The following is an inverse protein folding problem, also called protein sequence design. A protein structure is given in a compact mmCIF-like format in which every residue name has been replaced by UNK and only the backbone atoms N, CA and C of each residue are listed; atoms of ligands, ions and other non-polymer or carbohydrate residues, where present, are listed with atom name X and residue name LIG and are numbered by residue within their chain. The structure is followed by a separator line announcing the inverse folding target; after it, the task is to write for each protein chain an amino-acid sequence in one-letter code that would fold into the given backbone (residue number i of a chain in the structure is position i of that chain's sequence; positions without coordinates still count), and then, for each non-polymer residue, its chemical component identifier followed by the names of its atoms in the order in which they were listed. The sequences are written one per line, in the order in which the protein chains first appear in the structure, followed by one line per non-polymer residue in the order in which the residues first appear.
data_IF_249156899528
#
_entry.id   IF_249156899528
#
_cell.length_a   1.000
_cell.length_b   1.000
_cell.length_c   1.000
_cell.angle_alpha   90.00
_cell.angle_beta   90.00
_cell.angle_gamma   90.00
#
_symmetry.space_group_name_H-M   'P 1'
#
loop_
_entity.id
_entity.type
_entity.pdbx_description
1 polymer ?
#
# COMPACT_ATOMS: atom_id res chain seq x y z
N UNK A 1 -28.04 -5.47 -8.20
CA UNK A 1 -28.89 -4.06 -8.22
C UNK A 1 -28.24 -3.02 -7.96
N UNK A 2 -28.11 -1.89 -9.06
CA UNK A 2 -27.73 -0.77 -9.08
C UNK A 2 -27.78 -0.12 -8.40
N UNK A 3 -27.34 0.54 -7.24
CA UNK A 3 -28.43 1.69 -6.25
C UNK A 3 -28.73 3.09 -6.99
N UNK A 4 -29.13 3.96 -6.25
CA UNK A 4 -29.85 5.07 -7.01
C UNK A 4 -28.66 6.28 -7.51
N UNK A 5 -27.60 6.55 -7.04
CA UNK A 5 -26.74 7.32 -7.39
C UNK A 5 -25.74 7.45 -8.39
N UNK A 6 -25.03 8.73 -9.02
CA UNK A 6 -24.44 8.73 -9.74
C UNK A 6 -22.52 8.35 -8.97
N UNK A 7 -22.18 7.93 -8.48
CA UNK A 7 -21.67 6.88 -7.74
C UNK A 7 -21.66 5.74 -8.23
N UNK A 8 -22.53 5.08 -8.13
CA UNK A 8 -22.65 3.40 -8.98
C UNK A 8 -22.02 3.47 -10.17
N UNK A 9 -22.74 4.49 -11.00
CA UNK A 9 -22.79 4.73 -12.83
C UNK A 9 -20.90 5.00 -12.60
N UNK A 10 -20.25 5.67 -11.70
CA UNK A 10 -18.85 6.15 -11.94
C UNK A 10 -17.97 4.64 -11.63
N UNK A 11 -18.28 3.89 -10.31
CA UNK A 11 -17.62 2.53 -10.31
C UNK A 11 -17.46 1.77 -12.25
N UNK A 12 -18.50 1.49 -12.95
CA UNK A 12 -18.35 1.28 -14.41
C UNK A 12 -17.35 2.27 -14.70
N UNK A 13 -17.52 3.09 -15.26
CA UNK A 13 -16.20 3.99 -15.87
C UNK A 13 -15.02 3.67 -15.23
N UNK A 14 -14.73 3.42 -14.00
CA UNK A 14 -13.22 3.33 -13.25
C UNK A 14 -12.40 2.27 -13.94
N UNK A 15 -13.10 1.34 -14.88
CA UNK A 15 -12.59 0.48 -15.62
C UNK A 15 -11.40 1.21 -16.80
N UNK A 16 -11.60 2.48 -17.06
CA UNK A 16 -11.34 3.40 -17.81
C UNK A 16 -11.75 3.45 -19.81
N UNK A 17 -12.47 2.33 -19.82
CA UNK A 17 -13.35 2.14 -20.75
C UNK A 17 -14.43 2.99 -21.94
N UNK A 18 -13.61 3.82 -22.56
CA UNK A 18 -14.79 4.67 -22.74
C UNK A 18 -16.13 4.27 -23.09
N UNK A 19 -17.68 4.77 -23.03
CA UNK A 19 -18.46 4.13 -22.67
C UNK A 19 -19.77 5.20 -23.43
N UNK A 20 -20.63 4.87 -24.46
CA UNK A 20 -21.86 5.95 -25.21
C UNK A 20 -23.12 5.80 -23.81
N UNK A 21 -23.76 6.72 -24.23
CA UNK A 21 -24.50 6.63 -23.13
C UNK A 21 -25.67 5.70 -23.40
N UNK A 22 -25.79 4.82 -24.64
CA UNK A 22 -26.42 4.01 -25.27
C UNK A 22 -25.84 2.89 -24.27
N UNK A 23 -24.75 2.38 -24.86
CA UNK A 23 -23.68 1.28 -23.42
C UNK A 23 -24.17 1.55 -22.40
N UNK A 24 -24.15 2.13 -22.22
CA UNK A 24 -24.22 2.53 -20.27
C UNK A 24 -26.15 2.27 -19.88
N UNK A 25 -26.93 2.26 -20.70
CA UNK A 25 -28.19 2.33 -20.47
C UNK A 25 -28.77 0.56 -20.34
N UNK A 26 -27.80 -0.10 -21.40
CA UNK A 26 -28.22 -1.20 -21.73
C UNK A 26 -27.41 -2.14 -20.61
N UNK A 27 -25.81 -1.31 -19.96
CA UNK A 27 -24.94 -2.32 -18.71
C UNK A 27 -25.78 -1.77 -17.41
N UNK A 28 -26.41 -0.99 -17.77
CA UNK A 28 -26.99 -0.56 -16.26
C UNK A 28 -28.38 -1.38 -15.91
N UNK A 29 -29.59 -0.96 -16.98
CA UNK A 29 -30.98 -1.14 -17.16
C UNK A 29 -31.54 0.26 -16.61
N UNK A 30 -30.88 1.26 -16.60
CA UNK A 30 -31.15 2.57 -15.72
C UNK A 30 -32.41 3.39 -16.97
N UNK A 31 -33.20 4.27 -16.85
CA UNK A 31 -34.01 5.09 -17.91
C UNK A 31 -32.93 6.03 -18.71
N UNK A 32 -32.65 6.07 -19.67
CA UNK A 32 -31.86 7.32 -20.68
C UNK A 32 -31.96 8.75 -20.01
N UNK A 33 -32.99 9.14 -18.89
CA UNK A 33 -33.15 10.72 -18.58
C UNK A 33 -32.32 10.13 -16.89
N UNK A 34 -31.98 9.13 -16.21
CA UNK A 34 -30.81 8.48 -15.47
C UNK A 34 -29.74 8.91 -15.83
N UNK A 35 -29.50 8.19 -16.68
CA UNK A 35 -28.29 7.78 -16.86
C UNK A 35 -27.26 9.58 -17.63
N UNK A 36 -27.87 10.40 -18.38
CA UNK A 36 -28.02 11.28 -19.03
C UNK A 36 -27.44 12.18 -17.29
N UNK A 37 -28.73 12.53 -16.50
CA UNK A 37 -28.34 13.63 -15.50
C UNK A 37 -27.04 12.94 -14.37
N UNK A 38 -26.93 12.10 -14.64
CA UNK A 38 -25.67 11.09 -13.54
C UNK A 38 -24.50 11.81 -14.47
N UNK A 39 -24.65 11.27 -15.54
CA UNK A 39 -22.98 11.76 -16.43
C UNK A 39 -22.97 13.46 -16.35
N UNK A 40 -24.05 13.93 -16.23
CA UNK A 40 -23.77 15.91 -15.63
C UNK A 40 -23.18 15.90 -15.14
N UNK A 41 -23.98 15.45 -13.66
CA UNK A 41 -23.31 15.98 -12.44
C UNK A 41 -21.63 15.12 -12.13
N UNK A 42 -21.40 14.03 -12.79
CA UNK A 42 -20.18 13.14 -12.79
C UNK A 42 -18.80 13.89 -13.66
N UNK A 43 -19.30 15.13 -15.11
CA UNK A 43 -19.21 15.66 -15.30
C UNK A 43 -18.54 17.18 -15.28
N UNK A 44 -19.89 17.47 -14.40
CA UNK A 44 -19.73 18.59 -13.45
C UNK A 44 -18.34 18.27 -12.25
N UNK A 45 -18.76 17.57 -11.57
CA UNK A 45 -17.54 17.03 -10.65
C UNK A 45 -15.58 16.92 -11.65
N UNK A 46 -15.98 17.02 -13.04
CA UNK A 46 -14.56 16.34 -13.37
C UNK A 46 -14.35 15.07 -13.36
N UNK A 47 -15.10 13.93 -13.24
CA UNK A 47 -14.10 13.15 -12.96
C UNK A 47 -14.70 12.01 -14.44
N UNK A 48 -15.49 12.24 -15.34
CA UNK A 48 -15.95 12.29 -16.46
C UNK A 48 -15.99 13.20 -17.25
N UNK A 49 -15.40 12.75 -18.36
CA UNK A 49 -14.85 13.91 -20.10
C UNK A 49 -14.81 13.13 -21.06
N UNK A 50 -15.67 13.84 -21.74
CA UNK A 50 -15.56 13.28 -23.35
C UNK A 50 -14.82 12.58 -24.31
N UNK A 51 -14.32 11.98 -25.04
CA UNK A 51 -13.30 11.16 -25.51
C UNK A 51 -14.05 10.51 -27.07
N UNK A 52 -13.03 11.83 -27.91
CA UNK A 52 -14.25 10.85 -29.11
C UNK A 52 -15.60 10.85 -29.54
N UNK A 53 -15.73 10.16 -30.37
CA UNK A 53 -16.83 9.62 -30.82
C UNK A 53 -17.02 8.59 -31.44
N UNK A 54 -18.14 7.65 -31.40
CA UNK A 54 -18.20 5.98 -31.78
C UNK A 54 -18.37 6.20 -33.17
N UNK A 55 -17.94 4.92 -33.59
CA UNK A 55 -18.29 4.52 -35.28
C UNK A 55 -19.69 4.91 -35.89
N UNK A 56 -20.10 5.81 -36.55
CA UNK A 56 -21.32 6.05 -37.24
C UNK A 56 -22.07 4.90 -37.70
N UNK A 57 -23.60 4.81 -37.00
CA UNK A 57 -24.21 3.88 -37.52
C UNK A 57 -25.33 4.41 -38.53
N UNK A 58 -25.05 5.50 -38.94
CA UNK A 58 -26.68 6.02 -39.80
C UNK A 58 -26.86 7.17 -39.07
N UNK A 59 -26.45 7.54 -38.21
CA UNK A 59 -26.91 9.37 -37.55
C UNK A 59 -25.70 10.30 -37.32
N UNK A 60 -25.73 11.22 -36.80
CA UNK A 60 -24.27 12.49 -35.73
C UNK A 60 -23.95 10.87 -34.64
N UNK A 61 -22.93 10.80 -35.19
CA UNK A 61 -21.57 10.11 -33.93
C UNK A 61 -21.87 10.45 -32.46
N UNK A 62 -22.10 9.42 -31.52
CA UNK A 62 -22.29 9.43 -30.36
C UNK A 62 -21.19 9.78 -29.57
N UNK A 63 -20.98 10.52 -29.15
CA UNK A 63 -20.30 11.36 -27.81
C UNK A 63 -19.71 10.17 -26.69
N UNK A 64 -18.40 9.29 -27.01
CA UNK A 64 -17.92 8.72 -25.83
C UNK A 64 -17.63 9.23 -24.51
N UNK A 65 -17.88 8.79 -23.12
CA UNK A 65 -17.32 8.85 -22.09
C UNK A 65 -16.41 8.26 -21.43
N UNK A 66 -15.37 8.29 -20.47
CA UNK A 66 -14.49 7.82 -20.07
C UNK A 66 -14.72 8.40 -18.66
N UNK A 67 -13.81 8.34 -17.53
CA UNK A 67 -12.85 8.57 -16.64
C UNK A 67 -12.02 9.27 -16.63
N UNK A 68 -11.65 10.70 -16.27
CA UNK A 68 -10.58 11.49 -16.78
C UNK A 68 -9.61 11.24 -15.49
N UNK A 69 -8.57 10.61 -15.47
CA UNK A 69 -7.89 10.00 -14.60
C UNK A 69 -6.57 11.12 -14.66
N UNK A 70 -6.66 12.29 -14.96
CA UNK A 70 -5.80 13.23 -15.08
C UNK A 70 -6.50 14.76 -14.37
N UNK A 71 -7.80 14.29 -14.18
CA UNK A 71 -8.56 15.63 -13.84
C UNK A 71 -8.27 16.37 -11.99
N UNK A 72 -7.62 15.41 -11.30
CA UNK A 72 -7.34 15.59 -10.00
C UNK A 72 -5.85 14.75 -9.73
N UNK A 73 -5.48 14.96 -8.60
CA UNK A 73 -4.48 13.94 -8.26
C UNK A 73 -4.17 13.43 -6.60
N UNK A 74 -3.67 13.07 -6.22
CA UNK A 74 -3.58 12.59 -4.63
C UNK A 74 -1.74 12.60 -4.26
N UNK A 75 -1.72 12.55 -3.04
CA UNK A 75 -0.50 12.60 -2.48
C UNK A 75 -0.37 11.24 -1.69
N UNK A 76 0.65 10.54 -2.14
CA UNK A 76 1.29 9.91 -1.33
C UNK A 76 2.91 9.81 -0.63
N UNK A 77 2.74 9.55 0.79
CA UNK A 77 3.43 9.87 1.40
C UNK A 77 4.22 8.80 2.23
N UNK A 78 5.32 7.95 1.77
CA UNK A 78 5.46 6.58 2.56
C UNK A 78 6.72 6.80 3.60
N UNK A 79 7.02 6.71 5.06
CA UNK A 79 7.94 6.98 5.91
C UNK A 79 7.93 5.55 6.31
N UNK A 80 9.41 5.10 6.22
CA UNK A 80 9.98 3.98 6.77
C UNK A 80 11.03 4.22 7.78
N UNK A 81 11.87 3.91 8.45
CA UNK A 81 12.88 3.86 9.69
C UNK A 81 13.51 5.04 9.18
N UNK A 82 14.06 4.38 7.92
CA UNK A 82 15.32 4.84 7.31
C UNK A 82 15.65 5.92 6.51
N UNK A 83 14.15 5.91 5.77
CA UNK A 83 14.00 6.59 4.45
C UNK A 83 12.14 7.33 4.13
N UNK A 84 12.11 8.09 3.35
CA UNK A 84 10.86 8.60 3.32
C UNK A 84 10.78 9.12 1.62
N UNK A 85 9.59 8.66 1.53
CA UNK A 85 9.47 8.88 0.12
C UNK A 85 8.17 9.58 -0.43
N UNK A 86 8.09 10.93 -0.85
CA UNK A 86 6.85 11.50 -1.29
C UNK A 86 6.52 11.50 -2.85
N UNK A 87 5.36 11.21 -2.97
CA UNK A 87 4.71 11.28 -4.62
C UNK A 87 3.65 11.98 -4.58
N UNK A 88 3.60 12.13 -6.10
CA UNK A 88 2.22 13.06 -6.88
C UNK A 88 1.85 11.98 -7.75
N UNK A 89 0.46 11.46 -6.98
CA UNK A 89 -0.13 10.38 -8.22
C UNK A 89 -1.56 11.10 -9.24
N UNK A 90 -1.69 10.61 -10.18
CA UNK A 90 -2.87 10.43 -10.89
C UNK A 90 -4.47 9.90 -10.32
N UNK A 91 -5.68 10.09 -11.28
CA UNK A 91 -6.26 9.00 -10.38
C UNK A 91 -6.49 7.80 -10.61
N UNK A 92 -5.70 6.99 -11.53
CA UNK A 92 -5.59 5.88 -11.89
C UNK A 92 -4.32 5.26 -10.47
N UNK A 93 -3.34 6.10 -10.27
CA UNK A 93 -2.33 5.77 -8.89
C UNK A 93 -1.40 5.62 -9.96
N UNK A 94 -1.20 6.17 -10.84
CA UNK A 94 -0.23 6.63 -11.63
C UNK A 94 0.91 7.68 -11.35
N UNK A 95 2.52 7.10 -10.76
CA UNK A 95 3.16 8.35 -10.00
C UNK A 95 3.30 9.32 -11.35
N UNK A 96 3.09 10.61 -10.69
CA UNK A 96 3.89 11.85 -12.31
C UNK A 96 5.24 12.29 -11.80
N UNK A 97 5.21 12.74 -10.32
CA UNK A 97 6.66 12.65 -9.75
C UNK A 97 7.00 12.50 -8.51
N UNK A 98 8.10 12.39 -7.65
CA UNK A 98 8.47 11.34 -6.81
C UNK A 98 9.66 12.81 -6.14
N UNK A 99 9.72 12.40 -4.50
CA UNK A 99 11.29 12.39 -4.05
C UNK A 99 11.45 11.80 -3.35
N UNK A 100 12.57 10.92 -3.17
CA UNK A 100 12.98 10.25 -2.00
C UNK A 100 14.01 10.46 -1.37
N UNK A 101 14.63 10.26 0.12
CA UNK A 101 15.20 11.35 1.37
C UNK A 101 15.72 9.95 2.18
N UNK A 102 16.68 10.26 2.43
CA UNK A 102 17.30 9.29 3.91
C UNK A 102 17.09 10.15 4.87
N UNK A 103 15.95 9.53 5.92
CA UNK A 103 15.58 10.38 7.23
C UNK A 103 15.94 9.33 8.41
N UNK A 104 15.79 9.60 9.32
CA UNK A 104 15.79 8.86 10.91
C UNK A 104 14.16 9.10 11.35
N UNK A 105 13.69 8.07 11.49
CA UNK A 105 12.02 8.43 11.65
C UNK A 105 12.23 8.51 13.15
N UNK A 106 13.01 8.40 13.90
CA UNK A 106 13.41 8.80 15.46
C UNK A 106 13.56 10.02 15.86
N UNK A 107 13.91 11.26 14.40
CA UNK A 107 14.27 12.59 14.79
C UNK A 107 12.57 13.35 15.33
N UNK A 108 11.81 12.20 14.72
CA UNK A 108 10.28 12.78 15.56
C UNK A 108 9.70 13.56 14.32
N UNK A 109 8.36 13.15 14.98
CA UNK A 109 7.22 13.96 13.76
C UNK A 109 7.16 15.33 12.74
N UNK A 110 7.68 16.44 14.10
CA UNK A 110 7.52 17.29 13.42
C UNK A 110 8.43 17.86 12.22
N UNK A 111 9.75 17.22 12.27
CA UNK A 111 10.44 17.14 11.68
C UNK A 111 10.59 16.52 9.95
N UNK A 112 10.11 15.24 10.38
CA UNK A 112 9.70 14.74 9.01
C UNK A 112 8.87 14.69 8.63
N UNK A 113 7.98 15.11 9.32
CA UNK A 113 6.19 15.82 8.87
C UNK A 113 6.42 16.98 8.29
N UNK A 114 7.83 17.96 8.56
CA UNK A 114 7.50 19.35 7.75
C UNK A 114 8.26 19.29 6.53
N UNK A 115 9.43 17.87 6.54
CA UNK A 115 9.61 17.76 5.51
C UNK A 115 9.13 17.30 4.14
N UNK A 116 8.25 16.37 4.60
CA UNK A 116 6.91 15.51 3.77
C UNK A 116 6.19 16.35 3.40
N UNK A 117 5.85 17.69 4.06
CA UNK A 117 4.71 18.66 3.68
C UNK A 117 5.60 19.47 2.65
N UNK A 118 6.63 19.89 2.81
CA UNK A 118 6.81 21.09 2.02
C UNK A 118 7.04 20.56 0.65
N UNK A 119 8.07 18.97 0.64
CA UNK A 119 8.30 17.96 -0.74
C UNK A 119 6.66 18.40 -1.17
N UNK A 120 5.58 17.74 -0.44
CA UNK A 120 4.53 17.83 -1.41
C UNK A 120 3.94 18.88 -1.44
N UNK A 121 4.13 20.07 -1.44
CA UNK A 121 3.94 21.16 -1.92
C UNK A 121 4.49 21.60 -3.18
N UNK A 122 5.61 21.47 -2.75
CA UNK A 122 6.75 21.53 -4.36
C UNK A 122 6.97 20.52 -4.48
N UNK A 123 6.44 19.58 -5.45
CA UNK A 123 6.17 18.24 -5.95
C UNK A 123 4.64 18.62 -6.63
N UNK A 124 3.53 19.56 -5.81
CA UNK A 124 2.09 19.61 -6.28
C UNK A 124 2.53 20.53 -7.54
N UNK A 125 3.21 21.72 -6.73
CA UNK A 125 2.92 22.72 -7.42
C UNK A 125 4.34 22.36 -9.09
N UNK A 126 5.21 21.77 -8.99
CA UNK A 126 5.84 21.64 -10.08
C UNK A 126 5.39 20.37 -10.83
N UNK A 127 4.30 19.66 -10.71
CA UNK A 127 2.99 18.89 -11.53
C UNK A 127 2.10 19.69 -12.22
N UNK A 128 1.98 20.74 -12.02
CA UNK A 128 1.21 22.46 -12.71
C UNK A 128 -0.32 22.04 -12.08
N UNK A 129 0.00 21.25 -10.42
CA UNK A 129 -1.17 21.00 -10.01
C UNK A 129 -1.46 22.14 -8.63
N UNK A 130 -2.24 22.48 -8.04
CA UNK A 130 -3.07 23.76 -7.20
C UNK A 130 -3.54 22.73 -6.05
N UNK A 131 -3.81 23.04 -5.00
CA UNK A 131 -4.19 22.26 -3.85
C UNK A 131 -5.83 22.00 -4.51
N UNK A 132 -6.72 22.88 -4.75
CA UNK A 132 -7.99 22.65 -5.19
C UNK A 132 -8.36 21.49 -5.94
N UNK A 133 -6.90 21.26 -7.16
CA UNK A 133 -6.87 19.61 -7.55
C UNK A 133 -6.48 18.18 -6.76
N UNK A 134 -6.52 18.65 -5.77
CA UNK A 134 -5.79 17.33 -4.62
C UNK A 134 -6.94 17.17 -3.84
N UNK A 135 -7.20 15.84 -4.30
CA UNK A 135 -8.23 14.46 -3.41
C UNK A 135 -8.06 14.08 -2.45
N UNK A 136 -6.76 13.90 -1.99
CA UNK A 136 -6.52 13.60 -0.69
C UNK A 136 -4.86 12.92 -0.28
N UNK A 137 -4.63 12.84 0.38
CA UNK A 137 -3.37 12.71 1.10
C UNK A 137 -3.27 11.27 1.67
N UNK A 138 -2.33 10.59 1.62
CA UNK A 138 -2.24 8.80 1.93
C UNK A 138 -1.07 9.05 2.92
N UNK A 139 -0.53 8.64 4.20
CA UNK A 139 0.59 8.50 4.80
C UNK A 139 0.51 7.31 5.39
N UNK A 140 2.19 7.04 4.79
CA UNK A 140 1.91 5.29 5.57
C UNK A 140 3.69 5.80 6.61
N UNK A 141 3.37 5.21 8.02
CA UNK A 141 4.41 5.16 9.10
C UNK A 141 4.26 3.87 9.44
N UNK A 142 6.51 3.57 9.67
CA UNK A 142 6.74 2.49 10.27
C UNK A 142 6.03 2.01 11.82
N UNK A 143 4.55 1.89 11.96
CA UNK A 143 4.33 1.49 13.35
C UNK A 143 2.92 1.13 13.16
N UNK A 144 2.16 1.05 14.31
CA UNK A 144 0.94 0.54 14.39
C UNK A 144 0.29 1.84 14.50
N UNK A 145 -0.98 1.85 13.85
CA UNK A 145 -1.53 3.34 13.44
C UNK A 145 -3.34 2.74 13.85
N UNK A 146 -3.55 3.58 15.06
CA UNK A 146 -5.24 3.70 14.28
C UNK A 146 -6.14 4.44 13.50
N UNK A 147 -6.25 3.47 12.70
CA UNK A 147 -6.69 3.91 10.86
C UNK A 147 -7.75 5.15 11.22
N UNK A 148 -8.84 4.94 11.53
CA UNK A 148 -9.97 5.69 11.71
C UNK A 148 -9.19 7.33 12.41
N UNK A 149 -8.59 7.46 13.60
CA UNK A 149 -7.76 9.00 13.99
C UNK A 149 -6.54 9.20 13.00
N UNK A 150 -5.63 8.24 12.31
CA UNK A 150 -4.46 8.50 11.71
C UNK A 150 -3.24 8.52 12.74
N UNK A 151 -3.65 8.21 14.03
CA UNK A 151 -2.64 8.15 14.98
C UNK A 151 -1.95 6.98 15.45
N UNK A 152 -0.59 7.10 15.44
CA UNK A 152 0.45 5.92 15.93
C UNK A 152 -0.12 5.58 17.40
N UNK A 153 -0.36 4.28 17.55
CA UNK A 153 -0.19 3.98 19.11
C UNK A 153 0.93 3.06 19.33
N UNK A 154 2.02 3.39 19.86
CA UNK A 154 2.96 3.27 20.94
C UNK A 154 3.93 2.31 20.19
N UNK A 155 4.12 3.02 19.04
CA UNK A 155 5.27 2.78 17.69
C UNK A 155 6.73 2.59 18.28
N UNK A 156 6.98 1.28 18.46
CA UNK A 156 8.25 1.07 19.37
C UNK A 156 9.80 2.03 19.05
N UNK A 157 9.60 2.19 17.07
CA UNK A 157 11.12 2.65 16.71
C UNK A 157 10.85 4.18 16.42
N UNK A 158 9.72 4.99 16.92
CA UNK A 158 9.01 5.95 16.77
C UNK A 158 8.93 7.32 17.91
N UNK A 159 10.23 7.25 18.80
CA UNK A 159 10.62 8.39 19.88
C UNK A 159 9.42 9.72 19.44
N UNK A 160 8.32 10.04 20.45
CA UNK A 160 7.54 11.60 20.11
C UNK A 160 6.57 10.98 19.57
N UNK A 161 5.79 9.66 18.44
CA UNK A 161 5.03 9.85 17.99
C UNK A 161 3.48 9.05 18.27
N UNK A 162 3.81 8.87 19.67
CA UNK A 162 2.85 7.75 20.40
C UNK A 162 1.62 9.26 20.26
N UNK A 163 0.41 9.01 19.88
CA UNK A 163 -0.75 9.89 19.67
C UNK A 163 -1.10 11.13 18.96
N UNK A 164 0.22 11.12 17.96
CA UNK A 164 0.36 12.26 17.40
C UNK A 164 -0.46 12.19 16.29
N UNK A 165 -1.04 13.49 16.21
CA UNK A 165 -1.79 13.28 15.17
C UNK A 165 -1.62 14.03 13.94
N UNK A 166 -1.11 12.87 12.69
CA UNK A 166 -0.66 13.13 11.71
C UNK A 166 -1.71 13.97 10.80
N UNK A 167 -2.96 13.90 10.68
CA UNK A 167 -4.03 14.65 9.77
C UNK A 167 -4.07 15.76 10.37
N UNK A 168 -3.99 16.23 11.14
CA UNK A 168 -4.20 17.63 11.91
C UNK A 168 -2.56 18.39 11.48
N UNK A 169 -1.76 17.90 11.47
CA UNK A 169 -0.45 18.36 10.91
C UNK A 169 -0.48 18.74 9.94
N UNK A 170 -1.28 17.88 9.00
CA UNK A 170 -0.80 17.69 7.39
C UNK A 170 -1.52 18.85 6.54
N UNK A 171 -3.05 18.99 7.34
CA UNK A 171 -4.06 19.70 7.12
C UNK A 171 -3.41 21.56 7.33
N UNK A 172 -2.65 21.35 8.34
CA UNK A 172 -2.78 22.98 8.36
C UNK A 172 -1.95 23.80 6.81
N UNK A 173 -1.58 23.19 5.90
CA UNK A 173 -0.87 23.85 5.21
C UNK A 173 -1.55 23.10 3.65
N UNK A 174 -1.91 21.85 3.74
CA UNK A 174 -2.70 21.15 2.42
C UNK A 174 -4.21 20.48 2.61
N UNK A 175 -4.99 21.42 2.22
CA UNK A 175 -6.31 21.39 3.07
C UNK A 175 -6.90 20.17 2.18
N UNK A 176 -6.90 19.03 2.49
CA UNK A 176 -7.52 17.55 2.13
C UNK A 176 -7.96 16.86 2.64
N UNK A 177 -8.61 15.46 2.79
CA UNK A 177 -8.55 14.40 3.36
C UNK A 177 -7.03 13.91 3.65
N UNK A 178 -6.84 12.99 4.61
CA UNK A 178 -5.41 12.78 5.27
C UNK A 178 -6.29 11.24 5.99
N UNK A 179 -5.56 10.50 5.56
CA UNK A 179 -5.79 8.57 5.46
C UNK A 179 -4.16 8.49 5.87
N UNK A 180 -4.11 7.98 7.35
CA UNK A 180 -2.97 6.98 7.60
C UNK A 180 -2.75 6.10 7.71
N UNK A 181 -2.19 4.90 7.38
CA UNK A 181 -1.81 3.62 7.37
C UNK A 181 -0.69 2.95 8.21
N UNK A 182 -0.11 1.82 8.07
CA UNK A 182 0.61 1.09 8.53
C UNK A 182 1.41 1.22 7.26
N UNK A 183 2.85 0.92 7.13
CA UNK A 183 3.84 1.26 5.58
C UNK A 183 3.63 -0.41 5.14
N UNK A 184 3.51 -1.35 6.12
CA UNK A 184 3.72 -2.62 5.29
C UNK A 184 2.19 -2.96 4.60
N UNK A 185 1.13 -2.33 5.22
CA UNK A 185 -0.22 -2.11 4.26
C UNK A 185 -0.18 -1.42 3.25
N UNK A 186 0.36 -0.32 2.72
CA UNK A 186 0.75 0.56 1.70
C UNK A 186 1.32 -0.26 1.07
N UNK A 187 2.51 -0.81 1.61
CA UNK A 187 3.32 -1.57 0.45
C UNK A 187 2.21 -3.29 -0.13
N UNK A 188 1.37 -3.64 0.36
CA UNK A 188 0.81 -4.53 0.29
C UNK A 188 -0.28 -4.09 -0.71
N UNK A 189 -0.72 -2.79 -0.93
CA UNK A 189 -1.88 -2.30 -1.84
C UNK A 189 -1.10 -2.01 -2.90
N UNK A 190 0.16 -1.55 -3.11
CA UNK A 190 0.87 -1.00 -4.02
C UNK A 190 1.30 -2.34 -4.86
N UNK A 191 2.19 -3.01 -3.66
CA UNK A 191 2.54 -4.35 -5.09
C UNK A 191 1.17 -5.20 -5.79
N UNK A 192 0.12 -5.53 -5.02
CA UNK A 192 -1.07 -5.79 -5.44
C UNK A 192 -1.49 -5.07 -6.51
N UNK A 193 -1.31 -4.06 -6.64
CA UNK A 193 -1.98 -3.09 -7.71
C UNK A 193 -1.11 -2.91 -9.30
N UNK A 194 0.27 -3.26 -8.89
CA UNK A 194 1.08 -3.02 -10.18
C UNK A 194 1.59 -4.91 -10.22
N UNK A 195 1.64 -5.68 -9.22
CA UNK A 195 1.94 -7.33 -9.89
C UNK A 195 1.09 -8.07 -9.83
N UNK A 196 0.36 -8.03 -9.40
CA UNK A 196 -0.74 -8.90 -9.10
C UNK A 196 -2.27 -8.54 -9.16
N UNK A 197 -2.71 -7.38 -10.04
CA UNK A 197 -4.18 -6.84 -10.18
C UNK A 197 -4.84 -7.83 -10.12
N UNK A 198 -4.74 -9.60 -10.51
CA UNK A 198 -5.88 -10.58 -10.49
C UNK A 198 -6.19 -10.93 -9.05
N UNK A 199 -5.16 -10.66 -8.59
CA UNK A 199 -5.34 -11.91 -7.34
C UNK A 199 -5.61 -10.91 -6.00
N UNK A 200 -7.11 -11.90 -5.63
CA UNK A 200 -7.70 -11.29 -4.76
C UNK A 200 -7.62 -11.98 -3.32
N UNK A 201 -6.58 -12.54 -2.93
CA UNK A 201 -6.12 -13.06 -1.64
C UNK A 201 -4.59 -13.37 -1.58
N UNK A 202 -3.68 -12.07 -0.84
CA UNK A 202 -2.58 -11.80 -0.71
C UNK A 202 -2.06 -11.66 0.47
N UNK A 203 -0.90 -12.53 0.71
CA UNK A 203 -0.13 -12.06 1.96
C UNK A 203 1.23 -11.39 1.35
N UNK A 204 1.18 -9.75 1.96
CA UNK A 204 2.67 -9.17 1.90
C UNK A 204 3.28 -9.28 3.19
N UNK A 205 5.21 -9.85 3.48
CA UNK A 205 5.07 -9.89 4.58
C UNK A 205 6.53 -8.70 4.23
N UNK A 206 6.92 -7.92 4.98
CA UNK A 206 7.86 -7.26 4.98
C UNK A 206 9.06 -7.66 6.14
N UNK A 207 10.24 -7.90 5.23
CA UNK A 207 11.15 -7.91 6.44
C UNK A 207 12.60 -7.26 5.96
N UNK A 208 12.70 -6.25 7.24
CA UNK A 208 13.98 -5.53 7.09
C UNK A 208 14.58 -4.77 8.85
N UNK A 209 13.80 -3.56 9.41
CA UNK A 209 14.73 -2.83 10.50
C UNK A 209 13.39 -3.81 11.68
N UNK A 210 12.16 -3.73 11.16
CA UNK A 210 11.02 -4.84 11.79
C UNK A 210 10.41 -6.06 10.47
N UNK A 211 9.63 -6.58 11.19
CA UNK A 211 9.02 -7.68 10.55
C UNK A 211 7.47 -7.04 10.14
N UNK A 212 6.33 -7.16 9.48
CA UNK A 212 5.19 -6.60 9.47
C UNK A 212 4.40 -7.91 8.16
N UNK A 213 2.81 -7.65 8.26
CA UNK A 213 2.58 -8.07 6.96
C UNK A 213 1.81 -7.40 6.64
N UNK A 214 1.20 -7.27 5.78
CA UNK A 214 -0.11 -6.68 4.91
C UNK A 214 -1.05 -7.77 4.15
N UNK A 215 -2.00 -7.92 4.61
CA UNK A 215 -2.95 -8.97 4.65
C UNK A 215 -4.37 -8.76 3.40
N UNK A 216 -4.11 -8.55 2.57
CA UNK A 216 -5.40 -8.58 1.62
C UNK A 216 -6.29 -10.01 1.09
N UNK A 217 -7.42 -10.08 1.54
CA UNK A 217 -8.76 -11.42 1.30
C UNK A 217 -9.74 -10.44 0.54
N UNK A 218 -10.20 -11.10 -0.27
CA UNK A 218 -11.36 -10.59 -1.36
C UNK A 218 -10.91 -9.35 -2.21
N UNK A 219 -9.80 -8.97 -2.34
CA UNK A 219 -9.05 -7.98 -3.13
C UNK A 219 -8.98 -6.36 -2.37
N UNK A 220 -9.51 -7.07 -1.09
CA UNK A 220 -9.71 -5.85 0.06
C UNK A 220 -8.64 -5.65 1.58
N UNK A 221 -7.72 -4.83 1.82
CA UNK A 221 -6.83 -5.05 2.58
C UNK A 221 -7.47 -4.93 4.16
N UNK A 222 -7.29 -6.07 4.60
CA UNK A 222 -8.10 -6.54 5.92
C UNK A 222 -7.08 -5.51 7.04
N UNK A 223 -7.24 -4.82 7.88
CA UNK A 223 -6.35 -4.22 9.33
C UNK A 223 -7.04 -4.53 10.33
N UNK A 224 -8.14 -5.65 10.25
CA UNK A 224 -8.83 -5.68 11.86
C UNK A 224 -9.39 -4.66 12.53
N UNK A 225 -10.24 -4.74 13.40
CA UNK A 225 -10.64 -4.10 14.22
C UNK A 225 -10.27 -2.79 14.95
N UNK A 226 -8.88 -2.63 14.73
CA UNK A 226 -8.43 -1.68 15.25
C UNK A 226 -6.69 -1.12 14.36
N UNK A 227 -6.85 -1.84 13.49
CA UNK A 227 -5.57 -1.34 12.11
C UNK A 227 -4.67 -2.15 12.80
N UNK A 228 -4.99 -3.12 13.44
CA UNK A 228 -3.58 -4.16 13.77
C UNK A 228 -3.06 -5.83 13.47
N UNK A 229 -4.19 -5.76 12.24
CA UNK A 229 -3.91 -6.88 11.80
C UNK A 229 -2.78 -7.22 10.70
N UNK A 230 -1.85 -8.24 10.90
CA UNK A 230 -0.63 -8.02 10.16
C UNK A 230 0.69 -7.59 11.18
N UNK A 231 0.52 -7.47 12.25
CA UNK A 231 1.44 -7.06 13.16
C UNK A 231 1.87 -8.70 13.49
N UNK A 232 2.73 -9.49 12.88
CA UNK A 232 3.63 -10.91 12.73
C UNK A 232 5.16 -11.17 13.56
N UNK A 233 5.33 -9.52 13.59
CA UNK A 233 7.12 -9.50 14.03
C UNK A 233 6.45 -9.56 15.97
N UNK A 234 5.43 -9.37 16.32
CA UNK A 234 4.88 -9.93 17.98
C UNK A 234 4.31 -11.42 17.94
N UNK A 235 4.87 -12.21 17.05
CA UNK A 235 4.33 -13.37 16.80
C UNK A 235 4.99 -13.99 17.55
N UNK A 236 5.18 -15.02 18.79
CA UNK A 236 6.29 -16.19 19.57
C UNK A 236 6.76 -17.06 18.21
N UNK A 237 7.83 -17.48 17.75
CA UNK A 237 8.43 -17.95 17.10
C UNK A 237 8.29 -19.56 18.05
N UNK A 238 7.87 -20.49 17.41
CA UNK A 238 7.83 -22.16 17.91
C UNK A 238 8.90 -22.19 17.69
N UNK A 239 9.52 -23.24 18.93
CA UNK A 239 10.71 -24.25 19.59
C UNK A 239 11.89 -23.29 19.99
N UNK A 240 11.40 -21.89 20.16
CA UNK A 240 12.92 -20.59 20.08
C UNK A 240 12.74 -20.86 21.61
N UNK A 241 14.25 -20.88 22.49
CA UNK A 241 14.11 -20.98 23.70
C UNK A 241 13.63 -18.99 23.83
N UNK A 242 13.51 -19.14 24.96
CA UNK A 242 13.49 -17.49 26.15
C UNK A 242 12.00 -17.09 25.10
N UNK A 243 10.99 -17.76 25.01
CA UNK A 243 9.87 -16.50 24.15
C UNK A 243 10.03 -15.25 22.96
N UNK A 244 10.99 -15.21 22.25
CA UNK A 244 11.31 -14.68 21.43
C UNK A 244 10.25 -14.74 20.41
N UNK A 245 9.93 -13.22 20.37
CA UNK A 245 9.21 -13.11 19.48
C UNK A 245 9.85 -13.10 17.25
N UNK A 246 8.90 -13.07 16.52
CA UNK A 246 9.45 -13.12 15.00
C UNK A 246 10.37 -11.93 15.15
N UNK A 247 10.26 -10.86 15.37
CA UNK A 247 10.88 -9.27 15.30
C UNK A 247 12.57 -9.77 15.67
N UNK A 248 12.59 -10.08 16.86
CA UNK A 248 13.53 -10.08 17.92
C UNK A 248 14.31 -11.66 17.50
N UNK A 249 13.82 -12.16 16.59
CA UNK A 249 14.79 -13.90 16.09
C UNK A 249 15.31 -13.37 14.47
N UNK A 250 14.31 -12.87 13.78
CA UNK A 250 14.35 -13.01 12.18
C UNK A 250 14.88 -11.43 11.73
N UNK A 251 14.76 -10.66 12.22
CA UNK A 251 14.78 -9.07 11.17
C UNK A 251 16.21 -8.80 11.31
N UNK A 252 16.39 -7.87 10.50
CA UNK A 252 18.33 -7.06 10.14
C UNK A 252 18.82 -7.22 11.23
N UNK A 253 18.40 -6.20 12.27
CA UNK A 253 19.36 -5.91 14.01
C UNK A 253 19.26 -7.80 14.80
N UNK A 254 18.68 -8.14 15.00
CA UNK A 254 18.29 -9.63 14.97
C UNK A 254 19.91 -10.18 14.42
N UNK A 255 19.82 -10.59 13.13
CA UNK A 255 20.81 -10.91 12.06
C UNK A 255 22.16 -10.58 12.85
N UNK A 256 22.21 -9.32 12.62
CA UNK A 256 23.46 -8.50 12.95
C UNK A 256 24.21 -8.82 14.41
N UNK A 257 23.26 -8.87 15.44
CA UNK A 257 23.31 -9.28 16.35
C UNK A 257 23.82 -10.52 16.78
N UNK A 258 23.37 -11.54 15.89
CA UNK A 258 23.59 -12.86 15.79
C UNK A 258 25.05 -13.04 15.12
N UNK A 259 25.19 -12.20 14.28
CA UNK A 259 26.65 -12.43 13.71
C UNK A 259 27.72 -11.51 14.29
N UNK A 260 27.17 -10.54 15.46
CA UNK A 260 28.36 -9.45 16.49
C UNK A 260 28.91 -10.67 17.50
N UNK A 261 27.89 -11.69 17.60
CA UNK A 261 28.25 -12.49 19.16
C UNK A 261 30.00 -12.89 19.04
N UNK A 262 30.67 -12.93 17.77
CA UNK A 262 31.67 -13.82 18.33
C UNK A 262 33.09 -12.44 18.48
N UNK A 263 32.75 -11.38 19.35
CA UNK A 263 33.16 -10.29 19.20
C UNK A 263 34.38 -9.95 18.52
N UNK A 264 34.52 -10.07 17.07
CA UNK A 264 35.80 -9.65 16.06
C UNK A 264 35.14 -8.20 15.75
N UNK A 265 33.82 -7.80 15.34
CA UNK A 265 32.87 -6.61 14.64
C UNK A 265 31.64 -6.69 14.96
N UNK A 266 31.39 -5.20 15.26
CA UNK A 266 30.05 -4.69 14.75
C UNK A 266 29.68 -4.66 13.88
N UNK A 267 28.48 -5.67 13.88
CA UNK A 267 27.80 -5.56 12.20
C UNK A 267 26.77 -4.80 12.48
N UNK A 268 26.30 -3.66 11.88
CA UNK A 268 24.97 -3.20 11.64
C UNK A 268 24.61 -3.59 10.48
N UNK A 269 23.00 -3.64 10.95
CA UNK A 269 21.72 -4.00 10.12
C UNK A 269 22.01 -4.23 9.01
N UNK A 270 22.32 -2.65 8.38
CA UNK A 270 23.05 -2.68 6.84
C UNK A 270 23.81 -3.40 6.46
N UNK A 271 24.54 -4.02 7.26
CA UNK A 271 25.66 -4.32 6.66
C UNK A 271 25.81 -6.16 6.38
N UNK A 272 24.40 -6.70 6.52
CA UNK A 272 24.00 -7.86 6.54
C UNK A 272 23.96 -8.36 4.83
N UNK A 273 22.99 -7.52 4.17
CA UNK A 273 23.19 -7.91 3.10
C UNK A 273 24.24 -7.71 1.81
N UNK A 274 25.12 -7.05 2.47
CA UNK A 274 26.61 -6.77 1.61
C UNK A 274 27.66 -8.00 2.20
N UNK A 275 27.20 -8.69 3.30
CA UNK A 275 27.96 -10.08 4.16
C UNK A 275 27.61 -11.29 2.93
N UNK A 276 26.27 -10.78 3.18
CA UNK A 276 25.97 -12.03 1.83
C UNK A 276 26.30 -11.90 0.55
N UNK A 277 26.52 -10.63 -0.10
CA UNK A 277 26.31 -10.83 -1.38
C UNK A 277 27.87 -11.36 -1.46
N UNK A 278 28.82 -10.59 -0.56
CA UNK A 278 30.56 -11.41 -0.54
C UNK A 278 30.72 -12.38 -0.09
N UNK A 279 29.86 -13.59 -0.08
CA UNK A 279 29.95 -15.01 0.34
C UNK A 279 30.01 -15.18 1.78
N UNK A 280 29.92 -14.20 2.35
CA UNK A 280 29.70 -14.78 3.89
C UNK A 280 29.37 -15.85 4.16
N UNK A 281 29.10 -17.23 4.58
CA UNK A 281 29.01 -17.84 5.01
C UNK A 281 28.33 -18.15 6.27
N UNK A 282 28.55 -17.65 7.09
CA UNK A 282 27.76 -17.14 8.76
C UNK A 282 26.73 -16.46 8.40
N UNK A 283 27.20 -15.40 7.51
CA UNK A 283 25.72 -14.69 7.46
C UNK A 283 24.40 -15.02 6.53
N UNK A 284 25.68 -15.56 5.30
CA UNK A 284 24.23 -16.79 4.81
C UNK A 284 23.45 -17.57 5.72
N UNK A 285 23.91 -18.72 6.39
CA UNK A 285 23.63 -19.39 7.29
C UNK A 285 22.39 -18.77 8.46
N UNK A 286 23.04 -17.99 9.01
CA UNK A 286 21.96 -16.80 9.20
C UNK A 286 20.70 -15.99 9.08
N UNK A 287 20.77 -16.13 7.80
CA UNK A 287 19.61 -15.22 6.41
C UNK A 287 18.66 -16.75 6.35
N UNK A 288 19.13 -17.74 6.28
CA UNK A 288 18.63 -19.07 6.07
C UNK A 288 17.65 -18.94 7.24
N UNK A 289 17.84 -19.23 8.28
CA UNK A 289 17.59 -19.85 9.96
C UNK A 289 16.75 -18.28 10.05
N UNK A 290 17.46 -17.35 9.96
CA UNK A 290 15.96 -16.29 10.38
C UNK A 290 14.88 -16.58 8.80
N UNK A 291 14.98 -16.97 7.56
CA UNK A 291 14.25 -17.50 6.50
C UNK A 291 12.80 -18.78 7.33
N UNK A 292 13.60 -19.65 7.78
CA UNK A 292 12.65 -20.82 8.33
C UNK A 292 11.78 -19.96 9.73
N UNK A 293 12.36 -19.03 10.26
CA UNK A 293 11.44 -18.62 11.88
C UNK A 293 10.40 -18.20 10.96
N UNK A 294 10.79 -17.32 9.98
CA UNK A 294 9.51 -16.13 9.09
C UNK A 294 8.74 -17.27 8.80
N UNK A 295 9.52 -18.41 7.83
CA UNK A 295 8.38 -19.67 7.30
C UNK A 295 7.75 -19.87 8.55
N UNK A 296 7.66 -20.43 9.73
CA UNK A 296 6.80 -20.63 10.80
C UNK A 296 5.47 -19.98 11.11
N UNK A 297 5.52 -18.86 11.24
CA UNK A 297 4.84 -18.07 10.99
C UNK A 297 3.85 -18.08 10.13
N UNK A 298 4.84 -17.94 9.17
CA UNK A 298 3.62 -17.86 7.23
C UNK A 298 3.03 -18.95 7.35
N UNK A 299 3.37 -20.27 7.68
CA UNK A 299 3.13 -21.33 7.84
C UNK A 299 1.48 -21.54 8.61
N UNK A 300 1.79 -20.72 9.68
CA UNK A 300 0.06 -20.40 10.34
C UNK A 300 -0.66 -19.16 9.57
N UNK A 301 -0.01 -18.63 9.07
CA UNK A 301 -0.52 -17.34 8.10
C UNK A 301 -1.57 -18.13 7.00
N UNK A 302 -0.68 -18.90 6.01
CA UNK A 302 -1.56 -19.96 5.18
C UNK A 302 -2.31 -20.80 5.67
N UNK A 303 -2.16 -20.96 6.80
CA UNK A 303 -3.34 -21.57 7.34
C UNK A 303 -4.75 -21.38 7.52
N UNK A 304 -4.73 -20.12 8.32
CA UNK A 304 -5.51 -19.39 8.31
C UNK A 304 -6.12 -18.66 7.26
N UNK A 305 -6.16 -17.98 6.42
CA UNK A 305 -6.12 -17.22 5.10
C UNK A 305 -5.77 -17.78 3.71
N UNK A 306 -5.53 -19.08 3.82
CA UNK A 306 -5.19 -19.59 2.40
C UNK A 306 -4.72 -18.55 1.13
N UNK A 307 -4.01 -17.41 1.49
CA UNK A 307 -3.65 -17.12 -0.01
C UNK A 307 -3.06 -17.53 -0.65
N UNK A 308 -3.52 -17.05 -1.97
CA UNK A 308 -2.61 -17.43 -2.98
C UNK A 308 -1.48 -17.07 -3.90
N UNK A 309 -1.04 -16.11 -3.50
CA UNK A 309 0.27 -15.47 -3.22
C UNK A 309 1.17 -14.79 -1.79
N UNK A 310 2.07 -15.38 -1.99
CA UNK A 310 2.63 -14.92 -0.30
C UNK A 310 4.12 -13.74 -1.30
N UNK A 311 4.13 -12.88 -0.73
CA UNK A 311 5.20 -11.72 -1.33
C UNK A 311 5.91 -11.12 -0.53
N UNK A 312 7.55 -11.86 -0.80
CA UNK A 312 7.89 -11.13 0.81
C UNK A 312 8.91 -9.96 0.49
N UNK A 313 8.99 -8.59 1.23
CA UNK A 313 9.48 -7.39 0.50
C UNK A 313 10.08 -6.71 1.61
N UNK A 314 10.37 -5.82 1.87
CA UNK A 314 11.30 -4.82 2.32
C UNK A 314 13.25 -5.41 2.51
N UNK A 315 13.94 -4.62 3.06
CA UNK A 315 15.38 -4.65 2.26
C UNK A 315 15.87 -6.03 2.41
N UNK A 316 15.40 -7.09 3.19
CA UNK A 316 16.14 -8.36 3.49
C UNK A 316 15.44 -8.52 2.31
N UNK A 317 14.15 -9.19 2.48
CA UNK A 317 13.35 -9.58 1.51
C UNK A 317 13.13 -9.82 0.26
N UNK A 318 13.97 -8.00 -0.43
CA UNK A 318 14.17 -8.24 -1.87
C UNK A 318 15.51 -8.81 -2.20
N UNK A 319 16.23 -8.02 -1.21
CA UNK A 319 17.79 -8.30 -1.72
C UNK A 319 18.62 -9.86 -1.50
N UNK A 320 18.20 -10.76 -0.34
CA UNK A 320 18.80 -11.59 0.19
C UNK A 320 17.49 -13.44 -0.03
N UNK A 321 18.23 -14.02 -1.05
CA UNK A 321 17.24 -15.19 -1.64
C UNK A 321 17.21 -16.13 -0.36
N UNK A 322 18.46 -16.16 0.25
CA UNK A 322 18.29 -17.15 1.79
C UNK A 322 17.08 -16.87 2.76
N UNK A 323 16.55 -15.56 2.59
CA UNK A 323 15.55 -15.75 3.75
C UNK A 323 14.45 -16.25 2.79
N UNK A 324 13.87 -16.20 1.69
CA UNK A 324 13.27 -16.80 0.81
C UNK A 324 13.19 -17.93 0.62
N UNK A 325 14.09 -18.41 0.47
CA UNK A 325 14.36 -19.93 0.49
C UNK A 325 14.36 -20.96 1.60
N UNK A 326 14.57 -20.21 3.22
CA UNK A 326 14.42 -20.81 4.61
C UNK A 326 12.97 -20.22 4.44
N UNK A 327 11.47 -19.34 3.89
CA UNK A 327 10.34 -19.65 4.55
C UNK A 327 9.77 -20.75 3.45
N UNK A 328 10.16 -20.85 2.18
CA UNK A 328 9.58 -22.25 1.37
C UNK A 328 10.00 -23.01 1.89
N UNK A 329 10.95 -23.69 2.32
CA UNK A 329 11.61 -24.60 3.14
C UNK A 329 10.18 -25.22 4.06
N UNK A 330 10.03 -24.03 4.87
CA UNK A 330 8.83 -24.38 6.41
C UNK A 330 7.74 -24.87 5.80
N UNK A 331 7.36 -23.76 5.00
CA UNK A 331 6.04 -23.10 4.02
C UNK A 331 5.16 -24.68 3.76
N UNK A 332 6.37 -25.33 2.75
CA UNK A 332 5.82 -26.04 1.52
C UNK A 332 6.28 -27.51 3.02
N UNK A 333 6.64 -27.70 3.76
CA UNK A 333 6.72 -28.55 4.93
C UNK A 333 5.77 -28.58 5.56
N UNK A 334 4.89 -28.00 6.00
CA UNK A 334 4.10 -27.71 7.60
C UNK A 334 2.67 -27.11 6.51
N UNK A 335 2.55 -27.15 5.50
CA UNK A 335 1.16 -26.92 4.76
C UNK A 335 0.50 -27.64 4.02
N UNK A 336 -0.83 -28.06 4.37
CA UNK A 336 -1.57 -29.04 4.06
C UNK A 336 -1.48 -28.83 2.25
N UNK A 337 -1.32 -30.15 1.31
CA UNK A 337 -1.57 -29.86 0.18
C UNK A 337 -2.42 -28.88 -0.47
N UNK A 338 -3.41 -28.92 -0.29
CA UNK A 338 -4.47 -27.96 -1.26
C UNK A 338 -4.27 -26.28 -0.88
N UNK A 339 -3.26 -26.33 0.59
CA UNK A 339 -2.98 -25.17 0.64
C UNK A 339 -1.82 -24.49 0.23
N UNK A 340 -1.03 -25.44 -0.04
CA UNK A 340 0.17 -25.20 -0.96
C UNK A 340 0.61 -25.46 -2.35
N UNK A 341 0.00 -26.37 -3.31
CA UNK A 341 0.27 -26.97 -4.15
C UNK A 341 0.28 -25.73 -5.07
N UNK A 342 -0.49 -24.36 -5.30
CA UNK A 342 -0.96 -23.55 -5.81
C UNK A 342 -0.11 -22.12 -5.62
N UNK A 343 0.24 -22.59 -4.39
CA UNK A 343 0.71 -21.29 -3.58
C UNK A 343 2.39 -20.55 -4.44
N UNK A 344 2.41 -19.20 -4.64
CA UNK A 344 3.86 -18.62 -4.35
C UNK A 344 4.28 -17.90 -3.47
N UNK A 345 5.58 -18.16 -3.34
CA UNK A 345 5.92 -17.53 -2.29
C UNK A 345 7.27 -16.84 -2.94
N UNK A 346 7.49 -15.42 -3.60
CA UNK A 346 8.04 -14.65 -4.19
C UNK A 346 8.52 -13.32 -3.52
N UNK A 347 9.47 -12.68 -4.28
CA UNK A 347 9.95 -11.62 -3.98
C UNK A 347 9.18 -10.48 -4.21
N UNK A 348 9.22 -9.42 -3.45
CA UNK A 348 8.05 -8.26 -4.16
C UNK A 348 9.30 -7.14 -5.12
N UNK A 349 8.20 -6.88 -6.08
CA UNK A 349 8.49 -6.08 -7.43
C UNK A 349 8.15 -5.21 -7.74
N UNK A 350 7.04 -4.23 -6.89
CA UNK A 350 6.60 -3.06 -7.11
C UNK A 350 7.88 -1.82 -6.54
N UNK A 351 8.76 -2.31 -6.93
CA UNK A 351 10.02 -1.15 -6.91
C UNK A 351 9.97 -0.17 -5.39
N UNK A 352 10.29 1.17 -5.51
CA UNK A 352 10.82 1.72 -4.60
C UNK A 352 9.51 2.82 -4.91
N UNK A 353 8.59 2.63 -5.41
CA UNK A 353 7.44 3.99 -5.38
C UNK A 353 6.25 3.22 -4.74
N UNK A 354 6.39 1.40 -4.82
CA UNK A 354 4.76 0.47 -4.00
C UNK A 354 4.21 1.11 -2.43
N UNK A 355 5.34 1.79 -1.81
CA UNK A 355 4.99 2.37 -0.52
C UNK A 355 3.73 4.09 -1.32
N UNK A 356 4.29 5.15 -1.65
CA UNK A 356 3.48 6.36 -2.24
C UNK A 356 2.20 5.54 -3.38
N UNK A 357 2.56 4.52 -4.28
CA UNK A 357 1.14 3.69 -4.61
C UNK A 357 0.29 3.98 -3.61
N UNK A 358 0.31 2.86 -2.89
CA UNK A 358 -0.40 2.30 -1.60
C UNK A 358 -0.88 3.29 -0.91
N UNK A 359 -0.41 4.11 -0.37
CA UNK A 359 -0.79 5.19 0.16
C UNK A 359 -1.76 6.60 -0.99
N UNK A 360 -1.25 5.89 -2.09
CA UNK A 360 -2.37 7.15 -3.14
C UNK A 360 -4.02 6.20 -3.07
N UNK A 361 -3.41 4.62 -3.86
CA UNK A 361 -4.57 3.72 -3.89
C UNK A 361 -5.58 3.99 -2.62
N UNK A 362 -4.90 3.94 -1.15
CA UNK A 362 -5.98 4.07 -0.03
C UNK A 362 -6.89 5.47 -0.53
N UNK A 363 -6.51 6.53 -0.43
CA UNK A 363 -7.03 7.77 -1.00
C UNK A 363 -8.03 7.51 -2.21
N UNK A 364 -7.64 7.24 -3.29
CA UNK A 364 -8.57 6.40 -4.32
C UNK A 364 -9.58 5.75 -4.02
N UNK A 365 -9.34 4.59 -3.45
CA UNK A 365 -10.57 3.51 -3.04
C UNK A 365 -11.47 4.28 -1.82
N UNK A 366 -10.98 5.34 -0.37
CA UNK A 366 -11.65 5.68 0.13
C UNK A 366 -12.47 7.03 -0.41
N UNK A 367 -11.85 7.92 -1.21
CA UNK A 367 -12.68 8.56 -1.62
C UNK A 367 -13.20 8.87 -3.72
N UNK A 368 -13.01 7.51 -3.95
CA UNK A 368 -13.88 7.59 -5.33
C UNK A 368 -14.70 6.58 -4.77
N UNK A 369 -15.01 5.81 -4.39
CA UNK A 369 -16.12 4.40 -3.56
C UNK A 369 -17.58 5.12 -4.11
N UNK A 370 -18.74 4.49 -4.23
CA UNK A 370 -20.12 4.89 -4.82
C UNK A 370 -20.41 6.68 -3.78
N UNK A 371 -20.60 6.26 -2.56
CA UNK A 371 -20.87 7.25 -1.52
C UNK A 371 -20.26 8.14 -1.61
N UNK A 372 -18.63 8.72 -1.71
CA UNK A 372 -17.94 9.72 -1.28
C UNK A 372 -17.91 10.41 -3.00
N UNK A 373 -18.34 9.49 -4.06
CA UNK A 373 -18.59 10.25 -5.04
C UNK A 373 -20.28 10.81 -5.46
N UNK A 374 -20.76 10.68 -5.08
CA UNK A 374 -22.36 11.04 -4.50
C UNK A 374 -22.16 12.39 -3.24
N UNK A 375 -21.53 12.26 -2.37
CA UNK A 375 -21.50 13.46 -1.32
C UNK A 375 -20.53 14.78 -2.32
N UNK A 376 -19.54 14.21 -3.33
CA UNK A 376 -18.88 15.12 -3.70
C UNK A 376 -19.73 16.23 -4.62
N UNK A 377 -20.90 15.39 -5.20
CA UNK A 377 -21.79 16.05 -6.27
C UNK A 377 -22.50 16.83 -5.28
N UNK A 378 -22.60 16.36 -4.29
CA UNK A 378 -24.17 17.27 -3.24
C UNK A 378 -23.14 18.31 -2.72
N UNK A 379 -21.98 18.73 -2.50
CA UNK A 379 -21.11 19.56 -2.46
C UNK A 379 -21.67 20.84 -3.38
N UNK A 380 -21.50 20.17 -4.74
CA UNK A 380 -21.68 21.50 -5.80
C UNK A 380 -22.99 22.10 -5.85
N UNK A 381 -23.82 21.48 -5.19
CA UNK A 381 -25.24 22.14 -5.30
C UNK A 381 -25.47 22.99 -4.03
#
# INVERSE_FOLDING_TARGET
MFSSGAGDLFQLLRDGRPRTRSELVDETGLARTSVVNRLAALTAIGLVTPTGTAAASGGRPAARLMFDQASRVCIGIDLGATHGTVGVLNLSGDVLCQESRVIDIADGPTEILTWAVNTAERLLAASGRQQRDLLGIGVGVPGPVEHSTGRPIRPPIMPGWDGFDIPAFVRRRLIATVLVDNDVNLLALGERATQWPAVDDLLFIKVSTGIGAGIILGGVLQRGSRGSAGDIGHVQVPGTANDRDLEATASAPAIAAYLSRDGAVNIEPGDVTDRIRMGDLTAIAAAREAGRAIGEVTAMCVSVLNPSVVVIGGQLGVNVQEIIAGIREVVYRRSIPLANQHLNIVPARGGSDAGIRGAGLMVLDERLCAAAVDELIEQLD
#
